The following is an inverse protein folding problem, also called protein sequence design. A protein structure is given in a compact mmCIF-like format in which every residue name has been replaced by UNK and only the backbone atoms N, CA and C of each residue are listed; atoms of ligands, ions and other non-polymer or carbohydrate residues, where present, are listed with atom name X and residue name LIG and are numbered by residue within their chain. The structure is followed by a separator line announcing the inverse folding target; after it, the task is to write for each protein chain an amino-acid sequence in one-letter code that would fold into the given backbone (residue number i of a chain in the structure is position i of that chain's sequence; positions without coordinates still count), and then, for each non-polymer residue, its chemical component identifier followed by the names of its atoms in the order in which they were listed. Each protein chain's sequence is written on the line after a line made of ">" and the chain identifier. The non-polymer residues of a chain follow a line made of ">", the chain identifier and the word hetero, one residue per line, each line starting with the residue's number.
data_IF_959419013915
#
_entry.id   IF_959419013915
#
_cell.length_a   1.000
_cell.length_b   1.000
_cell.length_c   1.000
_cell.angle_alpha   90.00
_cell.angle_beta   90.00
_cell.angle_gamma   90.00
#
_symmetry.space_group_name_H-M   'P 1'
#
loop_
_entity.id
_entity.type
_entity.pdbx_description
1 polymer ?
#
# COMPACT_ATOMS: atom_id res chain seq x y z
N UNK A 1 54.38 -66.26 -51.59
CA UNK A 1 54.74 -64.36 -50.77
C UNK A 1 53.37 -63.04 -51.79
N UNK A 2 52.57 -63.81 -50.80
CA UNK A 2 51.58 -62.56 -50.93
C UNK A 2 51.00 -61.83 -50.08
N UNK A 3 51.18 -60.17 -50.40
CA UNK A 3 51.26 -59.53 -49.19
C UNK A 3 49.10 -58.95 -49.35
N UNK A 4 49.16 -59.13 -48.50
CA UNK A 4 47.49 -58.53 -48.01
C UNK A 4 47.36 -57.15 -47.61
N UNK A 5 46.80 -56.28 -48.31
CA UNK A 5 46.65 -54.64 -47.68
C UNK A 5 45.31 -54.71 -46.87
N UNK A 6 45.36 -54.21 -45.95
CA UNK A 6 44.25 -53.69 -44.73
C UNK A 6 43.87 -52.73 -44.81
N UNK A 7 42.66 -52.49 -45.44
CA UNK A 7 42.06 -51.00 -45.50
C UNK A 7 41.85 -50.68 -43.94
N UNK A 8 42.03 -49.20 -43.59
CA UNK A 8 41.75 -48.46 -42.57
C UNK A 8 40.37 -48.05 -42.62
N UNK A 9 39.38 -48.38 -42.24
CA UNK A 9 37.78 -47.79 -41.83
C UNK A 9 38.41 -46.36 -41.09
N UNK A 10 38.45 -45.03 -41.20
CA UNK A 10 38.31 -43.89 -40.51
C UNK A 10 36.43 -43.21 -40.28
N UNK A 11 35.87 -44.16 -39.10
CA UNK A 11 34.98 -43.60 -38.49
C UNK A 11 34.88 -42.04 -37.84
N UNK A 12 34.43 -41.01 -39.01
CA UNK A 12 34.13 -39.65 -38.42
C UNK A 12 32.65 -39.65 -37.27
N UNK A 13 32.95 -39.37 -36.18
CA UNK A 13 32.71 -39.08 -35.20
C UNK A 13 31.41 -37.85 -34.99
N UNK A 14 30.72 -37.42 -35.79
CA UNK A 14 30.72 -36.13 -35.88
C UNK A 14 29.37 -35.80 -34.05
N UNK A 15 30.48 -35.13 -33.40
CA UNK A 15 29.76 -34.14 -32.07
C UNK A 15 28.73 -32.97 -32.68
N UNK A 16 27.29 -33.32 -32.53
CA UNK A 16 26.49 -32.46 -32.16
C UNK A 16 26.49 -32.33 -31.38
N UNK A 17 26.67 -31.03 -30.99
CA UNK A 17 26.96 -30.03 -29.81
C UNK A 17 25.44 -29.33 -29.92
N UNK A 18 24.50 -30.26 -29.31
CA UNK A 18 23.21 -29.38 -28.86
C UNK A 18 23.37 -28.17 -27.58
N UNK A 19 23.68 -26.92 -27.90
CA UNK A 19 23.30 -25.62 -27.68
C UNK A 19 21.98 -25.58 -27.02
N UNK A 20 22.30 -26.07 -25.67
CA UNK A 20 20.58 -26.06 -24.58
C UNK A 20 20.96 -24.03 -24.48
N UNK A 21 20.09 -23.57 -24.97
CA UNK A 21 19.78 -22.30 -25.17
C UNK A 21 18.79 -22.30 -23.77
N UNK A 22 19.40 -22.09 -22.26
CA UNK A 22 18.21 -21.41 -21.29
C UNK A 22 17.73 -20.19 -21.84
N UNK A 23 16.12 -20.42 -22.44
CA UNK A 23 15.72 -19.18 -22.73
C UNK A 23 15.36 -18.99 -21.49
N UNK A 24 15.84 -17.40 -20.81
CA UNK A 24 15.34 -16.60 -19.97
C UNK A 24 14.09 -16.21 -20.77
N UNK A 25 12.75 -16.72 -20.20
CA UNK A 25 12.14 -16.08 -20.71
C UNK A 25 11.27 -14.93 -20.50
N UNK A 26 11.71 -14.05 -21.23
CA UNK A 26 10.82 -12.74 -21.33
C UNK A 26 10.02 -12.79 -20.79
N UNK A 27 8.80 -12.18 -19.76
CA UNK A 27 7.50 -11.82 -20.04
C UNK A 27 6.81 -11.50 -21.19
N UNK A 28 5.79 -13.11 -21.29
CA UNK A 28 5.17 -12.98 -22.85
C UNK A 28 4.58 -11.79 -23.01
N UNK A 29 4.50 -11.32 -24.07
CA UNK A 29 4.06 -10.30 -24.90
C UNK A 29 2.43 -10.89 -25.30
N UNK A 30 2.17 -12.25 -25.00
CA UNK A 30 0.98 -12.57 -25.44
C UNK A 30 -0.05 -12.49 -24.31
N UNK A 31 0.39 -11.85 -23.10
CA UNK A 31 -0.78 -11.42 -22.21
C UNK A 31 -0.62 -9.63 -21.96
N UNK A 32 -0.18 -8.87 -22.62
CA UNK A 32 -0.23 -7.73 -22.65
C UNK A 32 -1.57 -7.12 -22.80
N UNK A 33 -1.96 -6.08 -22.18
CA UNK A 33 -3.17 -5.23 -22.79
C UNK A 33 -2.84 -4.63 -23.69
N UNK A 34 -3.87 -4.44 -24.64
CA UNK A 34 -3.92 -3.55 -26.00
C UNK A 34 -3.30 -2.36 -25.75
N UNK A 35 -3.09 -1.40 -24.77
CA UNK A 35 -2.85 -0.05 -24.17
C UNK A 35 -1.67 -0.08 -23.82
N UNK A 36 -1.15 0.91 -24.52
CA UNK A 36 0.71 1.12 -24.36
C UNK A 36 0.69 1.90 -22.96
N UNK A 37 -0.42 2.14 -22.55
CA UNK A 37 -0.11 2.79 -20.88
C UNK A 37 -1.51 2.87 -20.52
N UNK A 38 -1.40 2.08 -19.37
CA UNK A 38 -2.35 1.81 -18.44
C UNK A 38 -2.60 2.93 -17.30
N UNK A 39 -3.80 3.26 -17.27
CA UNK A 39 -4.09 4.40 -16.05
C UNK A 39 -4.31 3.65 -14.71
N UNK A 40 -3.34 3.95 -13.74
CA UNK A 40 -3.57 3.63 -12.64
C UNK A 40 -4.17 5.07 -11.33
N UNK A 41 -5.13 4.64 -10.93
CA UNK A 41 -6.10 5.50 -10.35
C UNK A 41 -5.37 5.58 -9.03
N UNK A 42 -5.05 6.31 -8.29
CA UNK A 42 -4.78 6.85 -7.12
C UNK A 42 -5.49 7.41 -6.81
N UNK A 43 -7.35 7.13 -5.53
CA UNK A 43 -8.01 7.79 -5.08
C UNK A 43 -8.10 8.88 -4.04
N UNK A 44 -6.54 9.31 -4.27
CA UNK A 44 -6.12 10.76 -3.57
C UNK A 44 -5.47 11.07 -3.85
N UNK A 45 -5.21 12.44 -3.39
CA UNK A 45 -4.67 14.24 -3.83
C UNK A 45 -2.98 13.68 -3.66
N UNK A 46 -2.39 14.28 -4.88
CA UNK A 46 -1.03 14.14 -5.20
C UNK A 46 -0.53 15.02 -3.69
N UNK A 47 0.85 14.37 -3.51
CA UNK A 47 2.08 13.81 -2.14
C UNK A 47 1.56 13.35 -1.30
N UNK A 48 0.10 12.56 -1.26
CA UNK A 48 -0.11 11.94 0.18
C UNK A 48 0.65 10.57 -0.22
N UNK A 49 0.81 9.88 0.96
CA UNK A 49 1.70 8.18 1.09
C UNK A 49 1.58 7.91 -0.32
N UNK A 50 0.11 7.17 -0.73
CA UNK A 50 0.12 6.62 -1.64
C UNK A 50 0.11 6.95 -2.85
N UNK A 51 0.02 8.25 -3.43
CA UNK A 51 0.52 8.96 -4.24
C UNK A 51 1.89 8.99 -4.76
N UNK A 52 3.17 8.92 -3.71
CA UNK A 52 4.27 8.91 -2.96
C UNK A 52 4.83 7.97 -3.65
N UNK A 53 4.57 6.52 -3.35
CA UNK A 53 4.85 5.01 -3.51
C UNK A 53 4.22 5.26 -4.60
N UNK A 54 3.23 5.01 -5.28
CA UNK A 54 2.90 4.26 -6.97
C UNK A 54 3.69 5.49 -7.40
N UNK A 55 3.92 6.41 -7.51
CA UNK A 55 4.94 7.30 -8.64
C UNK A 55 6.27 7.12 -8.52
N UNK A 56 6.73 6.34 -7.23
CA UNK A 56 8.02 5.50 -7.76
C UNK A 56 8.09 4.37 -8.16
N UNK A 57 7.18 3.44 -8.21
CA UNK A 57 6.51 2.10 -9.02
C UNK A 57 6.50 2.83 -10.45
N UNK A 58 5.96 4.11 -11.30
CA UNK A 58 5.71 4.45 -12.39
C UNK A 58 6.96 4.77 -12.86
N UNK A 59 7.77 5.45 -12.11
CA UNK A 59 9.51 5.85 -12.58
C UNK A 59 9.62 4.21 -12.70
N UNK A 60 10.23 3.66 -12.04
CA UNK A 60 10.44 2.34 -12.00
C UNK A 60 10.13 1.83 -13.32
N UNK A 61 8.84 1.29 -13.17
CA UNK A 61 8.22 0.61 -14.43
C UNK A 61 8.48 1.56 -16.05
N UNK A 62 8.84 2.80 -15.90
CA UNK A 62 8.64 3.64 -17.18
C UNK A 62 10.47 3.15 -18.07
N UNK A 63 11.19 2.94 -16.92
CA UNK A 63 12.50 2.52 -17.32
C UNK A 63 12.97 1.07 -17.51
N UNK A 64 11.60 0.33 -17.03
CA UNK A 64 11.83 -1.00 -17.85
C UNK A 64 11.41 -1.06 -19.00
N UNK A 65 11.68 -2.34 -19.71
CA UNK A 65 11.08 -2.85 -20.99
C UNK A 65 9.89 -3.72 -20.88
N UNK A 66 8.59 -2.82 -20.54
CA UNK A 66 7.32 -3.72 -20.89
C UNK A 66 6.88 -3.01 -21.96
N UNK A 67 6.02 -3.84 -22.97
CA UNK A 67 5.04 -3.82 -23.73
C UNK A 67 3.83 -2.58 -23.55
N UNK A 68 3.67 -2.66 -21.98
CA UNK A 68 2.45 -1.82 -21.25
C UNK A 68 3.07 -1.25 -20.09
N UNK A 69 3.25 0.26 -19.58
CA UNK A 69 3.38 0.47 -18.81
C UNK A 69 2.38 0.95 -18.07
N UNK A 70 2.69 1.91 -16.57
CA UNK A 70 1.21 2.50 -16.11
C UNK A 70 1.98 4.14 -16.44
N UNK A 71 0.45 4.78 -15.76
CA UNK A 71 0.42 6.11 -15.72
C UNK A 71 -0.50 6.52 -14.19
N UNK A 72 0.44 6.96 -13.48
CA UNK A 72 -0.44 7.40 -12.16
C UNK A 72 -1.43 8.60 -12.21
N UNK A 73 -2.93 8.44 -12.05
CA UNK A 73 -3.62 9.30 -12.21
C UNK A 73 -4.13 9.66 -11.09
N UNK A 74 -4.55 10.67 -10.51
CA UNK A 74 -4.88 10.77 -8.84
C UNK A 74 -6.55 11.02 -9.24
N UNK A 75 -7.55 10.81 -8.56
CA UNK A 75 -9.22 10.73 -8.66
C UNK A 75 -9.69 11.17 -6.86
N UNK A 76 -9.15 11.90 -6.40
CA UNK A 76 -9.48 12.73 -5.03
C UNK A 76 -10.98 12.22 -4.80
N UNK A 77 -11.45 12.33 -3.78
CA UNK A 77 -12.80 12.84 -3.44
C UNK A 77 -13.64 11.55 -2.14
N UNK A 78 -14.16 12.32 -1.29
CA UNK A 78 -15.34 11.62 -0.80
C UNK A 78 -14.33 10.24 0.24
N UNK A 79 -13.32 10.30 0.60
CA UNK A 79 -12.43 9.48 1.66
C UNK A 79 -11.86 8.46 0.71
N UNK A 80 -11.77 9.01 -0.68
CA UNK A 80 -10.87 7.97 -1.65
C UNK A 80 -12.07 7.39 -3.04
N UNK A 81 -13.08 7.91 -1.96
CA UNK A 81 -14.74 6.78 -2.66
C UNK A 81 -14.99 7.02 -4.52
N UNK A 82 -14.58 8.31 -3.99
CA UNK A 82 -15.22 9.11 -5.72
C UNK A 82 -13.95 7.88 -6.71
N UNK A 83 -12.24 8.07 -6.56
CA UNK A 83 -11.49 7.32 -7.78
C UNK A 83 -11.98 5.24 -7.40
N UNK A 84 -12.83 5.45 -5.98
CA UNK A 84 -13.35 3.45 -6.61
C UNK A 84 -14.24 3.25 -7.33
N UNK A 85 -14.82 4.32 -7.22
CA UNK A 85 -16.43 4.37 -7.84
C UNK A 85 -15.91 4.59 -9.72
N UNK A 86 -14.95 5.11 -9.88
CA UNK A 86 -14.13 5.17 -11.17
C UNK A 86 -13.77 3.92 -12.01
N UNK A 87 -12.84 3.73 -10.89
CA UNK A 87 -12.54 2.15 -11.07
C UNK A 87 -13.42 1.11 -11.30
N UNK A 88 -14.31 1.05 -10.67
CA UNK A 88 -15.43 -0.27 -10.01
C UNK A 88 -15.91 0.04 -11.74
N UNK A 89 -16.17 0.91 -12.63
CA UNK A 89 -16.88 0.97 -13.70
C UNK A 89 -16.22 1.53 -14.93
N UNK A 90 -14.52 0.98 -15.13
CA UNK A 90 -13.99 0.93 -16.32
C UNK A 90 -13.90 -0.59 -16.71
N UNK A 91 -13.87 -0.33 -17.78
CA UNK A 91 -13.56 -1.53 -18.87
C UNK A 91 -12.82 -2.67 -18.71
N UNK A 92 -12.72 -4.37 -18.28
CA UNK A 92 -12.23 -4.90 -17.48
C UNK A 92 -10.87 -5.26 -18.61
N UNK A 93 -10.72 -4.66 -19.56
CA UNK A 93 -9.49 -5.25 -20.76
C UNK A 93 -8.09 -4.76 -20.48
N UNK A 94 -7.73 -4.33 -19.05
CA UNK A 94 -6.84 -4.18 -18.28
C UNK A 94 -5.92 -2.85 -18.37
N UNK A 95 -6.61 -1.99 -19.46
CA UNK A 95 -6.08 -0.44 -19.24
C UNK A 95 -6.42 0.06 -18.04
N UNK A 96 -7.36 -0.01 -17.07
CA UNK A 96 -7.53 0.44 -15.67
C UNK A 96 -6.84 -0.14 -15.04
N UNK A 97 -6.11 0.06 -13.92
CA UNK A 97 -5.78 -0.18 -12.45
C UNK A 97 -6.38 0.81 -11.86
N UNK A 98 -6.54 0.04 -10.34
CA UNK A 98 -6.52 0.76 -8.80
C UNK A 98 -5.68 0.34 -7.59
N UNK A 99 -5.07 1.40 -7.35
CA UNK A 99 -4.64 1.57 -6.34
C UNK A 99 -5.31 1.76 -5.19
N UNK A 100 -5.59 0.45 -4.47
CA UNK A 100 -6.35 0.33 -2.73
C UNK A 100 -5.64 -0.25 -2.11
N UNK A 101 -6.12 0.21 -0.36
CA UNK A 101 -6.11 -0.10 0.30
C UNK A 101 -6.92 -0.18 1.82
N UNK A 102 -6.95 -0.88 2.79
CA UNK A 102 -7.67 -1.01 3.72
C UNK A 102 -9.08 -0.39 3.76
N UNK A 103 -8.70 1.30 3.12
CA UNK A 103 -9.76 1.87 3.27
C UNK A 103 -11.22 1.69 2.55
N UNK A 104 -11.18 0.33 1.52
CA UNK A 104 -12.10 -0.19 0.73
C UNK A 104 -13.28 -0.77 1.85
N UNK A 105 -12.65 -1.60 2.91
CA UNK A 105 -13.52 -2.38 4.05
C UNK A 105 -14.01 -1.28 4.79
N UNK A 106 -13.64 -0.51 5.44
CA UNK A 106 -13.67 0.86 6.37
C UNK A 106 -14.84 1.53 5.75
N UNK A 107 -14.69 2.17 4.90
CA UNK A 107 -15.29 2.90 3.76
C UNK A 107 -16.83 2.08 3.49
N UNK A 108 -16.43 0.82 3.46
CA UNK A 108 -18.03 -0.34 3.78
C UNK A 108 -18.40 -0.50 4.47
N UNK A 109 -17.72 -0.82 5.51
CA UNK A 109 -18.55 -0.75 7.03
C UNK A 109 -18.99 0.23 7.63
N UNK A 110 -18.46 1.85 6.75
CA UNK A 110 -19.38 2.92 7.59
C UNK A 110 -20.44 3.19 6.80
N UNK A 111 -20.91 2.66 5.54
CA UNK A 111 -21.70 2.51 4.80
C UNK A 111 -21.96 3.74 3.79
N UNK A 112 -20.67 4.10 3.25
CA UNK A 112 -20.42 5.18 2.29
C UNK A 112 -20.07 4.84 1.02
N UNK A 113 -19.74 3.59 0.79
CA UNK A 113 -19.79 2.78 -0.84
C UNK A 113 -19.94 1.34 -0.16
N UNK A 114 -20.87 0.75 -1.54
CA UNK A 114 -21.83 -0.74 -1.46
C UNK A 114 -20.83 -1.65 -1.72
N UNK A 115 -19.77 -1.55 -2.01
CA UNK A 115 -19.01 -2.61 -2.51
C UNK A 115 -17.34 -2.42 -1.77
N UNK A 116 -16.94 -3.36 -1.99
CA UNK A 116 -15.47 -3.54 -1.57
C UNK A 116 -14.38 -4.32 -2.05
N UNK A 117 -13.58 -5.52 -2.00
CA UNK A 117 -12.32 -5.82 -2.98
C UNK A 117 -13.28 -7.02 -3.70
N UNK A 118 -14.01 -7.55 -3.35
CA UNK A 118 -14.39 -8.39 -4.17
C UNK A 118 -15.43 -8.39 -5.62
N UNK A 119 -15.32 -6.35 -5.54
CA UNK A 119 -15.84 -5.84 -6.92
C UNK A 119 -14.94 -5.28 -7.75
N UNK A 120 -13.44 -6.39 -7.50
CA UNK A 120 -12.35 -5.97 -8.47
C UNK A 120 -11.59 -7.33 -8.34
N UNK A 121 -10.76 -7.24 -9.14
CA UNK A 121 -9.86 -8.64 -9.49
C UNK A 121 -8.52 -8.35 -8.97
N UNK A 122 -7.92 -8.98 -7.89
CA UNK A 122 -6.58 -8.52 -7.50
C UNK A 122 -5.49 -9.21 -8.63
N UNK A 123 -4.65 -7.91 -8.93
CA UNK A 123 -3.40 -8.14 -9.09
C UNK A 123 -2.19 -8.13 -7.89
N UNK A 124 -1.81 -7.71 -7.72
CA UNK A 124 -0.88 -7.61 -6.44
C UNK A 124 -1.13 -6.51 -5.00
N UNK A 125 -0.91 -7.56 -3.86
CA UNK A 125 -0.12 -7.23 -2.91
C UNK A 125 0.93 -6.32 -2.80
N UNK A 126 1.75 -5.45 -2.33
CA UNK A 126 2.67 -4.17 -2.82
C UNK A 126 3.79 -4.24 -1.51
N UNK A 127 2.99 -3.45 -0.46
CA UNK A 127 3.38 -2.61 0.11
C UNK A 127 2.85 -2.42 1.50
N UNK A 128 4.06 -2.52 2.80
CA UNK A 128 3.43 -2.64 4.25
C UNK A 128 4.27 -0.86 4.91
N UNK A 129 3.29 -0.46 5.35
CA UNK A 129 3.82 0.77 5.77
C UNK A 129 2.77 1.42 7.01
N UNK A 130 3.26 0.92 8.23
CA UNK A 130 3.25 1.44 9.60
C UNK A 130 2.31 2.46 9.58
N UNK A 131 1.25 2.70 10.74
CA UNK A 131 0.93 4.46 11.16
C UNK A 131 1.45 4.54 12.18
N UNK A 132 1.63 5.59 12.21
CA UNK A 132 2.22 6.83 13.87
C UNK A 132 1.27 7.26 13.95
N UNK A 133 0.92 7.74 15.34
CA UNK A 133 0.29 8.53 16.31
C UNK A 133 0.88 10.18 16.08
N UNK A 134 0.71 10.80 15.08
CA UNK A 134 1.21 11.92 15.20
C UNK A 134 0.59 13.53 15.70
N UNK A 135 1.34 14.04 16.10
CA UNK A 135 0.87 15.94 16.25
C UNK A 135 1.61 16.61 16.24
N UNK A 136 1.15 17.80 15.62
CA UNK A 136 1.30 18.98 15.54
C UNK A 136 2.88 19.17 16.49
N UNK A 137 3.49 20.33 15.64
CA UNK A 137 4.88 20.49 16.87
C UNK A 137 4.59 21.62 17.66
N UNK A 138 3.17 22.22 17.87
CA UNK A 138 2.99 22.92 19.16
C UNK A 138 2.13 22.21 19.79
N UNK A 139 1.95 20.84 19.97
CA UNK A 139 1.01 20.13 21.21
C UNK A 139 1.65 20.28 22.21
N UNK A 140 0.50 20.55 23.24
CA UNK A 140 1.11 20.47 24.09
C UNK A 140 1.74 19.55 24.86
N UNK A 141 1.95 18.24 24.20
CA UNK A 141 2.26 17.00 25.40
C UNK A 141 3.50 16.78 24.45
N UNK A 142 4.49 15.96 25.27
CA UNK A 142 5.77 15.75 24.67
C UNK A 142 5.75 14.03 24.31
N UNK A 143 5.04 13.63 25.25
CA UNK A 143 5.23 11.80 25.03
C UNK A 143 3.85 10.96 24.53
N UNK A 144 3.21 10.03 24.91
CA UNK A 144 2.06 9.58 24.47
C UNK A 144 1.82 9.47 26.30
N UNK A 145 2.19 9.26 27.09
CA UNK A 145 1.55 9.33 28.37
C UNK A 145 1.15 10.39 28.69
N UNK A 146 1.64 11.73 28.53
CA UNK A 146 1.15 13.08 28.68
C UNK A 146 -0.12 13.29 28.04
N UNK A 147 -0.41 13.08 26.87
CA UNK A 147 -1.06 13.13 25.72
C UNK A 147 -2.64 12.00 26.41
N UNK A 148 -2.32 10.84 26.50
CA UNK A 148 -2.99 9.91 27.36
C UNK A 148 -3.68 10.77 28.55
N UNK A 149 -2.84 11.05 29.10
CA UNK A 149 -3.40 11.56 30.53
C UNK A 149 -4.18 13.14 30.13
N UNK A 150 -3.85 13.75 29.49
CA UNK A 150 -4.65 14.78 29.00
C UNK A 150 -6.41 14.80 28.51
N UNK A 151 -6.17 13.15 27.48
CA UNK A 151 -7.27 12.96 26.67
C UNK A 151 -8.32 12.35 27.48
N UNK A 152 -7.93 11.56 28.13
CA UNK A 152 -8.85 10.93 29.48
C UNK A 152 -9.23 12.03 30.61
N UNK A 153 -8.59 13.32 31.02
CA UNK A 153 -8.92 13.97 31.80
C UNK A 153 -10.19 15.37 31.29
N UNK A 154 -9.76 15.20 29.58
CA UNK A 154 -11.02 16.05 28.76
C UNK A 154 -11.34 15.56 27.48
N UNK A 155 -12.54 13.95 28.05
CA UNK A 155 -13.01 13.67 26.91
C UNK A 155 -13.27 14.38 25.60
N UNK A 156 -12.94 14.02 24.66
CA UNK A 156 -13.74 14.75 23.15
C UNK A 156 -13.28 15.85 23.06
N UNK A 157 -12.41 16.79 23.71
CA UNK A 157 -11.88 18.20 23.36
C UNK A 157 -10.82 18.09 22.50
N UNK A 158 -9.76 17.47 22.39
CA UNK A 158 -8.51 17.01 21.56
C UNK A 158 -9.38 16.92 19.86
N UNK A 159 -8.81 17.59 19.73
CA UNK A 159 -9.04 17.87 17.54
C UNK A 159 -8.05 16.60 16.90
N UNK A 160 -8.53 15.75 16.69
CA UNK A 160 -7.85 14.24 15.55
C UNK A 160 -8.92 14.71 13.98
N UNK A 161 -7.67 14.71 13.29
CA UNK A 161 -7.62 15.06 11.70
C UNK A 161 -7.49 13.60 11.77
N UNK A 162 -9.11 13.10 10.73
CA UNK A 162 -8.91 11.73 9.70
C UNK A 162 -9.79 11.65 8.87
N UNK A 163 -9.99 10.97 7.80
CA UNK A 163 -10.59 10.59 6.65
C UNK A 163 -11.82 9.83 7.18
N UNK A 164 -13.08 10.48 6.83
CA UNK A 164 -14.25 9.85 7.72
C UNK A 164 -14.10 8.63 7.09
N UNK A 165 -14.66 7.76 7.36
CA UNK A 165 -14.92 6.16 6.83
C UNK A 165 -13.58 5.81 6.37
N UNK A 166 -12.40 5.96 6.64
CA UNK A 166 -11.45 5.08 5.96
C UNK A 166 -10.15 4.98 7.06
N UNK A 167 -9.28 3.83 6.93
CA UNK A 167 -8.34 3.45 7.80
C UNK A 167 -7.38 4.51 8.63
N UNK A 168 -7.59 5.92 8.62
CA UNK A 168 -7.35 6.93 9.32
C UNK A 168 -8.39 7.58 10.60
N UNK A 169 -9.31 6.74 10.36
CA UNK A 169 -10.44 7.06 10.75
C UNK A 169 -11.20 6.02 12.16
N UNK A 170 -10.49 4.59 11.39
CA UNK A 170 -10.39 3.21 11.80
C UNK A 170 -9.44 3.20 13.20
N UNK A 171 -8.83 3.67 12.97
CA UNK A 171 -7.14 3.71 13.82
C UNK A 171 -7.52 4.13 15.14
N UNK A 172 -7.84 5.70 14.46
CA UNK A 172 -8.39 6.46 16.17
C UNK A 172 -9.68 5.79 16.80
N UNK A 173 -10.32 5.03 16.23
CA UNK A 173 -11.31 4.54 17.31
C UNK A 173 -10.88 3.10 17.47
N UNK A 174 -9.91 2.13 16.95
CA UNK A 174 -9.16 1.38 17.92
C UNK A 174 -8.25 1.75 18.93
N UNK A 175 -7.88 3.27 19.01
CA UNK A 175 -6.97 3.91 19.83
C UNK A 175 -8.03 4.13 20.82
N UNK A 176 -9.26 4.67 20.76
CA UNK A 176 -9.95 4.77 21.93
C UNK A 176 -10.81 3.30 22.59
N UNK A 177 -10.90 2.54 21.66
CA UNK A 177 -11.25 1.17 22.22
C UNK A 177 -10.25 0.45 23.30
N UNK A 178 -8.95 0.56 22.96
CA UNK A 178 -8.11 0.83 23.62
C UNK A 178 -7.71 1.10 24.85
N UNK A 179 -7.80 2.19 24.62
CA UNK A 179 -7.50 3.00 25.43
C UNK A 179 -8.53 3.76 26.62
N UNK A 180 -9.93 3.99 26.78
CA UNK A 180 -10.60 4.66 26.79
C UNK A 180 -10.46 6.32 26.52
N UNK A 181 -9.68 6.84 25.59
CA UNK A 181 -9.68 8.25 25.10
C UNK A 181 -10.89 8.51 24.39
N UNK A 182 -11.18 9.29 24.51
CA UNK A 182 -12.30 10.10 23.52
C UNK A 182 -11.82 11.45 22.54
N UNK A 183 -12.07 11.21 21.27
CA UNK A 183 -11.56 12.64 20.82
C UNK A 183 -12.84 13.02 19.74
N UNK A 184 -12.14 14.52 19.47
CA UNK A 184 -13.13 15.26 18.40
C UNK A 184 -12.51 15.20 16.94
N UNK A 185 -13.13 14.54 16.50
CA UNK A 185 -12.55 14.35 14.56
C UNK A 185 -13.01 15.56 13.97
N UNK A 186 -11.88 15.63 13.39
CA UNK A 186 -11.75 16.84 11.76
C UNK A 186 -11.85 16.58 10.45
N UNK A 187 -12.85 16.12 9.90
CA UNK A 187 -12.88 15.54 8.52
C UNK A 187 -11.83 15.88 7.49
N UNK A 188 -10.96 15.26 6.90
CA UNK A 188 -9.84 15.58 5.95
C UNK A 188 -10.08 14.67 4.55
N UNK A 189 -9.83 15.01 2.78
CA UNK A 189 -10.19 14.38 2.40
C UNK A 189 -8.46 13.35 1.79
N UNK A 190 -8.23 13.30 3.00
CA UNK A 190 -6.88 12.42 2.76
C UNK A 190 -5.22 13.09 3.34
N UNK A 191 -4.53 12.21 3.41
CA UNK A 191 -3.27 12.90 4.23
C UNK A 191 -2.62 14.16 4.25
N UNK A 192 -2.56 14.66 2.86
CA UNK A 192 -1.79 16.14 2.61
C UNK A 192 -2.46 16.96 3.01
N UNK A 193 -3.97 17.13 3.07
CA UNK A 193 -4.78 18.34 3.58
C UNK A 193 -4.48 17.80 5.33
N UNK A 194 -4.40 16.76 5.89
CA UNK A 194 -4.41 16.76 7.51
C UNK A 194 -2.99 16.79 7.73
N UNK A 195 -1.87 16.73 7.14
CA UNK A 195 -0.55 16.99 8.12
C UNK A 195 -0.52 18.94 7.35
N UNK A 196 -0.98 19.45 6.24
CA UNK A 196 -0.98 21.08 6.42
C UNK A 196 -1.78 21.72 7.47
N UNK A 197 -2.62 20.55 8.04
CA UNK A 197 -3.62 21.35 9.17
C UNK A 197 -2.41 20.88 10.58
N UNK A 198 -2.27 19.83 10.61
CA UNK A 198 -0.86 19.70 11.64
C UNK A 198 0.27 20.83 11.91
N UNK A 199 0.51 20.90 10.40
CA UNK A 199 1.93 21.82 10.38
C UNK A 199 0.84 23.30 10.86
N UNK A 200 0.29 23.75 10.71
CA UNK A 200 -0.46 25.17 10.83
C UNK A 200 -1.54 24.38 12.32
N UNK A 201 -0.90 23.42 13.00
CA UNK A 201 -1.38 23.90 13.88
C UNK A 201 -3.34 24.26 14.11
N UNK A 202 -4.21 24.09 13.13
CA UNK A 202 -5.29 23.98 13.14
C UNK A 202 -6.07 22.58 13.30
N UNK A 203 -5.66 21.36 13.38
CA UNK A 203 -5.52 20.58 14.60
C UNK A 203 -4.39 19.66 14.98
N UNK A 204 -4.82 19.25 16.41
CA UNK A 204 -3.49 19.10 17.46
C UNK A 204 -2.57 17.89 17.16
N UNK A 205 -3.99 16.63 16.61
CA UNK A 205 -3.74 15.08 16.83
C UNK A 205 -3.79 14.59 14.93
N UNK A 206 -3.25 13.69 14.69
CA UNK A 206 -3.35 12.64 13.21
C UNK A 206 -2.77 11.85 12.84
N UNK A 207 -3.32 11.31 12.16
CA UNK A 207 -2.29 9.56 11.92
C UNK A 207 -1.54 10.08 10.90
N UNK A 208 0.07 9.88 11.00
CA UNK A 208 1.13 10.38 10.05
C UNK A 208 1.83 8.47 9.30
N UNK A 209 2.19 8.81 8.34
CA UNK A 209 3.43 7.58 8.01
C UNK A 209 4.84 8.12 7.63
N UNK A 210 5.83 7.40 7.81
CA UNK A 210 7.28 7.92 7.54
C UNK A 210 7.44 7.84 5.42
N UNK A 211 6.46 7.34 4.82
CA UNK A 211 6.40 7.87 3.43
C UNK A 211 6.39 9.78 3.10
N UNK A 212 5.05 9.75 4.33
CA UNK A 212 4.66 11.24 4.01
C UNK A 212 5.27 12.26 5.26
N UNK A 213 5.50 11.81 6.24
CA UNK A 213 5.92 12.73 7.33
C UNK A 213 7.18 12.46 7.96
N UNK A 214 8.53 12.40 7.38
CA UNK A 214 9.51 11.80 7.88
C UNK A 214 10.74 13.42 7.70
N UNK A 215 9.97 14.06 6.61
CA UNK A 215 11.23 15.42 6.73
C UNK A 215 10.64 16.06 7.37
N UNK A 216 9.12 16.16 8.57
CA UNK A 216 8.74 17.14 9.12
C UNK A 216 9.01 16.49 10.60
N UNK A 217 8.81 15.20 11.10
CA UNK A 217 9.36 14.62 11.89
C UNK A 217 10.59 14.89 12.06
N UNK A 218 11.73 14.68 11.05
CA UNK A 218 13.14 14.91 11.30
C UNK A 218 13.46 16.67 11.66
N UNK A 219 12.88 17.07 11.16
CA UNK A 219 12.87 18.77 11.08
C UNK A 219 12.09 19.22 12.51
N UNK A 220 11.04 17.88 13.47
CA UNK A 220 10.55 18.79 14.52
C UNK A 220 9.28 19.29 14.17
N UNK A 221 9.07 19.71 12.93
CA UNK A 221 7.83 20.46 12.32
C UNK A 221 6.51 19.93 13.15
N UNK A 222 6.46 18.38 13.16
CA UNK A 222 5.89 17.39 13.82
C UNK A 222 6.23 16.76 14.72
N UNK A 223 5.97 16.20 15.58
CA UNK A 223 5.89 15.41 16.96
C UNK A 223 5.42 13.61 16.17
N UNK A 224 6.09 12.85 16.88
CA UNK A 224 5.31 11.46 16.89
C UNK A 224 5.54 10.88 18.16
N UNK A 225 4.32 9.84 18.39
CA UNK A 225 4.23 9.45 20.18
C UNK A 225 3.84 8.05 19.69
N UNK A 226 4.12 7.85 19.06
CA UNK A 226 4.40 5.92 19.13
C UNK A 226 3.87 5.38 17.43
N UNK A 227 4.77 4.47 16.99
CA UNK A 227 4.25 3.74 15.60
C UNK A 227 3.77 2.17 16.02
N UNK A 228 2.81 2.28 15.27
CA UNK A 228 1.84 1.29 15.38
C UNK A 228 2.50 0.01 14.75
N UNK A 229 3.75 -0.41 14.82
CA UNK A 229 4.50 -1.89 14.33
C UNK A 229 4.48 -2.43 15.50
N UNK A 230 5.01 -3.98 15.15
CA UNK A 230 5.96 -4.89 15.94
C UNK A 230 7.11 -4.32 16.54
N UNK A 231 7.74 -3.25 15.63
CA UNK A 231 9.26 -3.33 15.49
C UNK A 231 9.09 -1.27 15.70
N UNK A 232 10.35 -0.85 16.44
CA UNK A 232 10.60 0.39 16.14
C UNK A 232 11.23 0.55 14.69
N UNK A 233 11.05 1.55 14.55
CA UNK A 233 11.38 1.96 13.01
C UNK A 233 13.03 2.07 13.50
N UNK A 234 13.82 1.50 12.06
CA UNK A 234 15.16 2.69 11.93
C UNK A 234 15.47 3.26 11.65
N UNK A 235 14.46 4.42 10.85
CA UNK A 235 14.32 5.91 11.14
C UNK A 235 13.91 6.72 12.58
N UNK A 236 13.91 6.33 13.27
CA UNK A 236 13.33 7.01 14.46
C UNK A 236 13.50 5.71 15.38
N UNK A 237 14.43 5.46 15.67
CA UNK A 237 14.88 4.65 17.09
C UNK A 237 14.17 4.77 18.18
N UNK A 238 13.93 6.02 18.53
CA UNK A 238 13.78 6.13 19.72
C UNK A 238 12.04 6.41 19.92
N UNK A 239 11.46 6.61 18.96
CA UNK A 239 10.11 6.38 18.49
C UNK A 239 9.48 4.92 19.21
N UNK A 240 8.89 4.77 20.43
CA UNK A 240 8.83 3.67 20.90
C UNK A 240 7.35 3.16 19.80
N UNK A 241 7.19 1.78 19.61
CA UNK A 241 6.01 1.10 19.38
C UNK A 241 4.48 0.94 20.34
N UNK A 242 3.48 1.03 20.17
CA UNK A 242 2.49 1.24 20.56
C UNK A 242 2.14 0.11 21.55
N UNK A 243 2.72 -1.24 21.17
CA UNK A 243 3.04 -2.13 22.63
C UNK A 243 4.05 -1.84 23.78
N UNK A 244 5.40 -1.10 23.25
CA UNK A 244 6.12 -0.41 24.18
C UNK A 244 5.26 0.28 25.36
N UNK A 245 4.30 0.99 24.68
CA UNK A 245 3.50 2.23 25.52
C UNK A 245 2.17 1.50 25.53
N UNK A 246 2.21 0.34 26.22
CA UNK A 246 1.17 -0.86 26.74
C UNK A 246 -0.66 -0.61 26.16
N UNK A 247 -0.30 -0.08 24.97
CA UNK A 247 -1.02 -0.59 24.11
C UNK A 247 -1.31 -1.08 22.84
N UNK A 248 -1.67 -2.63 22.47
CA UNK A 248 -1.18 -4.01 22.01
C UNK A 248 -1.84 -3.32 20.67
N UNK A 249 -1.84 -2.51 20.11
CA UNK A 249 -1.95 -1.78 18.61
C UNK A 249 -1.09 -2.20 17.59
N UNK A 250 -1.41 -2.83 16.63
CA UNK A 250 -0.72 -3.16 15.15
C UNK A 250 -1.20 -2.73 14.30
N UNK A 251 -0.87 -1.62 13.68
CA UNK A 251 -1.85 -0.88 12.21
C UNK A 251 -0.83 -0.59 11.55
N UNK A 252 -0.89 -1.34 10.17
CA UNK A 252 0.28 -0.95 9.13
C UNK A 252 -0.87 -0.38 7.66
N UNK A 253 -0.58 0.47 6.95
CA UNK A 253 -0.98 0.64 5.55
C UNK A 253 -0.74 -0.03 4.61
N UNK A 254 -1.32 -1.69 4.21
CA UNK A 254 -1.55 -1.91 3.14
C UNK A 254 -1.49 -1.59 1.79
N UNK A 255 -1.40 -1.67 0.72
CA UNK A 255 -1.33 -1.36 -0.44
C UNK A 255 -1.24 -2.02 -1.39
N UNK A 256 -2.22 -2.09 -2.36
CA UNK A 256 -2.06 -3.38 -3.48
C UNK A 256 -2.42 -2.44 -4.87
N UNK A 257 -2.61 -3.35 -5.84
CA UNK A 257 -3.52 -2.98 -6.89
C UNK A 257 -4.32 -4.04 -7.39
N UNK A 258 -5.66 -3.60 -7.43
CA UNK A 258 -6.95 -4.56 -8.48
C UNK A 258 -6.89 -3.81 -9.70
N UNK A 259 -7.79 -4.55 -10.44
CA UNK A 259 -8.22 -4.98 -11.98
C UNK A 259 -9.77 -4.56 -11.66
N UNK A 260 -10.80 -4.00 -12.98
CA UNK A 260 -12.42 -3.85 -12.51
C UNK A 260 -12.54 -5.63 -12.85
N UNK A 261 -13.90 -5.79 -12.36
CA UNK A 261 -14.00 -7.42 -11.89
C UNK A 261 -14.28 -7.56 -13.79
N UNK A 262 -14.03 -8.63 -14.28
CA UNK A 262 -14.08 -9.40 -15.30
C UNK A 262 -12.42 -9.50 -15.97
N UNK A 263 -11.54 -8.41 -15.54
CA UNK A 263 -10.70 -8.80 -16.40
C UNK A 263 -9.80 -9.94 -16.49
N UNK A 264 -9.05 -10.28 -17.85
CA UNK A 264 -8.64 -11.64 -18.35
C UNK A 264 -7.27 -12.07 -17.69
N UNK A 265 -7.67 -13.02 -16.93
CA UNK A 265 -6.47 -13.99 -16.44
C UNK A 265 -5.19 -13.95 -16.69
N UNK A 266 -5.18 -13.42 -18.45
CA UNK A 266 -3.70 -12.49 -18.67
C UNK A 266 -3.40 -11.55 -18.35
N UNK A 267 -4.47 -10.92 -18.83
CA UNK A 267 -4.05 -9.57 -18.14
C UNK A 267 -3.39 -8.68 -16.67
N UNK A 268 -4.32 -9.96 -15.69
CA UNK A 268 -4.11 -10.23 -14.31
C UNK A 268 -2.92 -10.40 -14.01
N UNK A 269 -2.23 -11.49 -14.65
CA UNK A 269 -0.72 -12.21 -15.18
C UNK A 269 0.24 -11.40 -15.02
N UNK A 270 -0.02 -10.43 -16.34
CA UNK A 270 0.77 -9.46 -16.98
C UNK A 270 1.22 -8.13 -15.66
N UNK A 271 0.12 -8.01 -15.21
CA UNK A 271 0.62 -6.80 -14.80
C UNK A 271 0.99 -7.28 -13.31
N UNK A 272 0.82 -8.41 -12.67
CA UNK A 272 1.37 -8.99 -11.90
C UNK A 272 2.23 -9.05 -11.43
N UNK A 273 3.28 -9.62 -12.89
CA UNK A 273 4.67 -9.69 -13.00
C UNK A 273 5.18 -8.15 -13.15
N UNK A 274 4.36 -7.53 -13.83
CA UNK A 274 4.87 -6.18 -14.07
C UNK A 274 5.64 -6.15 -12.65
N UNK A 275 4.48 -5.70 -11.63
CA UNK A 275 4.92 -4.99 -10.24
C UNK A 275 5.48 -6.15 -9.75
N UNK A 276 5.83 -7.20 -9.48
CA UNK A 276 6.88 -8.33 -9.10
C UNK A 276 8.43 -7.64 -9.90
N UNK A 277 8.64 -7.85 -10.75
CA UNK A 277 9.61 -7.32 -11.43
C UNK A 277 9.88 -6.00 -11.02
N UNK A 278 9.34 -4.85 -10.79
CA UNK A 278 9.38 -3.58 -10.60
C UNK A 278 9.68 -3.73 -9.02
N UNK A 279 8.75 -4.45 -7.95
CA UNK A 279 9.69 -4.40 -6.46
C UNK A 279 10.52 -5.57 -6.19
N UNK A 280 11.44 -5.70 -7.25
CA UNK A 280 12.96 -6.33 -7.29
C UNK A 280 13.67 -5.13 -7.61
N UNK A 281 13.60 -4.29 -8.21
CA UNK A 281 14.56 -3.66 -8.35
C UNK A 281 15.02 -2.21 -7.22
N UNK A 282 16.56 -2.45 -7.36
CA UNK A 282 17.59 -1.86 -6.06
C UNK A 282 16.95 -0.58 -5.78
N UNK A 283 16.98 0.17 -7.20
CA UNK A 283 16.91 1.42 -6.66
C UNK A 283 14.85 1.98 -6.59
N UNK A 284 14.30 1.14 -6.70
CA UNK A 284 12.99 1.14 -5.92
C UNK A 284 12.82 0.87 -4.21
N UNK A 285 13.33 -0.72 -4.11
CA UNK A 285 14.05 -0.76 -3.38
C UNK A 285 14.26 0.00 -2.36
N UNK A 286 15.35 1.01 -2.63
CA UNK A 286 16.08 1.99 -1.66
C UNK A 286 15.16 3.06 -1.67
N UNK A 287 14.60 3.53 -2.54
CA UNK A 287 13.55 4.66 -2.41
C UNK A 287 12.27 4.20 -1.44
N UNK A 288 11.94 2.90 -1.73
CA UNK A 288 10.59 2.95 -0.38
C UNK A 288 11.26 2.58 0.90
N UNK A 289 12.42 1.97 0.97
CA UNK A 289 13.63 2.01 2.26
C UNK A 289 13.19 2.99 3.14
N UNK A 290 13.61 4.24 2.22
CA UNK A 290 13.47 5.58 2.30
C UNK A 290 12.16 6.03 2.62
N UNK A 291 11.08 5.90 2.54
CA UNK A 291 10.05 6.23 2.80
C UNK A 291 9.46 5.26 4.07
N UNK A 292 10.40 4.21 4.63
CA UNK A 292 9.70 3.19 5.94
C UNK A 292 8.63 2.53 5.25
N UNK A 293 8.93 2.11 3.85
CA UNK A 293 7.53 1.40 3.45
C UNK A 293 8.19 -0.45 2.81
N UNK A 294 8.11 -1.27 3.33
CA UNK A 294 8.47 -2.66 3.25
C UNK A 294 7.30 -3.03 1.98
N UNK A 295 8.23 -3.63 0.89
CA UNK A 295 7.80 -4.25 -0.42
C UNK A 295 7.34 -5.73 0.23
N UNK A 296 6.45 -5.99 0.02
CA UNK A 296 5.83 -7.12 0.21
C UNK A 296 5.04 -7.82 -0.58
N UNK A 297 5.27 -7.66 -1.94
CA UNK A 297 4.83 -8.54 -3.15
C UNK A 297 4.41 -10.35 -2.74
N UNK A 298 2.72 -10.06 -2.70
CA UNK A 298 2.28 -11.01 -2.88
C UNK A 298 0.87 -11.11 -4.24
N UNK A 299 1.40 -12.00 -5.14
CA UNK A 299 0.37 -12.55 -6.19
C UNK A 299 -1.13 -12.80 -6.11
N UNK A 300 -1.75 -12.84 -7.31
CA UNK A 300 -3.05 -12.31 -7.37
C UNK A 300 -3.80 -13.44 -6.38
N UNK A 301 -3.73 -14.55 -6.22
CA UNK A 301 -3.92 -15.58 -5.26
C UNK A 301 -4.24 -15.37 -3.84
N UNK A 302 -2.78 -14.84 -3.34
CA UNK A 302 -2.24 -14.36 -2.04
C UNK A 302 -3.09 -13.34 -1.44
N UNK A 303 -3.17 -12.13 -2.94
CA UNK A 303 -3.43 -11.47 -2.42
C UNK A 303 -4.91 -11.36 -2.16
N UNK A 304 -5.60 -12.07 -3.04
CA UNK A 304 -6.93 -12.57 -2.90
C UNK A 304 -7.34 -12.71 -1.09
N UNK A 305 -6.44 -13.76 -0.89
CA UNK A 305 -6.78 -14.85 0.40
C UNK A 305 -6.30 -13.62 1.18
N UNK A 306 -5.72 -12.92 1.44
CA UNK A 306 -5.29 -11.83 2.36
C UNK A 306 -6.96 -10.73 2.54
N UNK A 307 -7.16 -10.77 1.34
CA UNK A 307 -8.55 -9.82 1.64
C UNK A 307 -9.50 -10.01 1.85
N UNK A 308 -9.78 -11.44 1.99
CA UNK A 308 -10.34 -12.08 2.83
C UNK A 308 -10.36 -11.90 3.70
N UNK A 309 -9.47 -12.38 4.11
CA UNK A 309 -8.77 -12.85 5.74
C UNK A 309 -9.07 -11.20 6.63
N UNK A 310 -8.95 -10.32 6.04
CA UNK A 310 -8.70 -8.62 6.46
C UNK A 310 -10.17 -8.21 6.47
N UNK A 311 -11.01 -8.64 5.41
CA UNK A 311 -12.75 -8.29 5.43
C UNK A 311 -13.18 -8.75 6.50
N UNK A 312 -12.44 -10.32 7.33
CA UNK A 312 -13.32 -10.71 8.60
C UNK A 312 -12.90 -10.55 9.76
N UNK A 313 -11.32 -9.73 10.08
CA UNK A 313 -10.85 -9.06 10.69
C UNK A 313 -11.13 -7.91 10.82
N UNK A 314 -11.65 -7.08 10.22
CA UNK A 314 -12.10 -5.57 10.22
C UNK A 314 -13.25 -5.68 10.62
N UNK A 315 -14.38 -6.53 10.15
CA UNK A 315 -15.88 -6.76 10.18
C UNK A 315 -16.02 -6.81 11.90
N UNK A 316 -15.22 -7.83 12.53
CA UNK A 316 -15.00 -7.99 14.03
C UNK A 316 -14.55 -6.35 14.83
N UNK A 317 -13.57 -6.03 14.60
CA UNK A 317 -13.58 -4.27 14.74
C UNK A 317 -14.52 -3.46 14.52
N UNK A 318 -15.16 -3.74 13.44
CA UNK A 318 -15.70 -2.34 12.85
C UNK A 318 -17.26 -2.44 13.90
N UNK A 319 -17.67 -3.94 13.67
CA UNK A 319 -18.86 -3.91 14.86
C UNK A 319 -18.69 -3.41 16.06
N UNK A 320 -17.53 -4.05 16.95
CA UNK A 320 -17.24 -3.38 18.28
C UNK A 320 -17.42 -2.35 18.50
N UNK A 321 -16.39 -1.28 17.19
CA UNK A 321 -16.51 0.02 17.72
C UNK A 321 -17.79 1.05 17.82
N UNK A 322 -18.99 0.11 16.12
CA UNK A 322 -20.01 0.35 16.29
C UNK A 322 -19.98 1.54 15.30
N UNK A 323 -18.85 1.13 14.10
CA UNK A 323 -18.99 1.65 12.58
C UNK A 323 -19.45 0.67 12.07
N UNK A 324 -19.82 -0.40 12.09
CA UNK A 324 -20.52 -1.36 11.14
C UNK A 324 -21.82 -2.18 11.81
N UNK A 325 -22.91 -1.38 11.91
CA UNK A 325 -24.16 -2.01 12.22
C UNK A 325 -25.02 -3.54 11.38
N UNK A 326 -24.97 -4.43 11.82
CA UNK A 326 -25.62 -5.60 10.82
C UNK A 326 -27.03 -5.34 10.78
#
# INVERSE_FOLDING_TARGET
>A
MTIRFLRSLTASVAVVAAAMTLGFSTPSEAGSPSCKTAKLIVPWKAGGGTHVLFSIYEKTIQGMNFPSKIKVVTIPGQGGNKGAKEAHKAKPDGCTLFAIHQSALTSFFNGRIKFTFPAFDTVSLLTSTPDIIGASGKAPWNNFAEFKKAALAAPGTILVGATFGSTSQFMWLILEDLTGMKFKYVPFDGTRQRMTALLSNAITMGTLNIASGRKYLSGGELKAYGIADEKRSKYFPNMPTMKELGVDMVFALKRGIVAPKGTSKAHIDYWSGVFKKASEDAGLLKQMDAKGTDIKWVGPKGYRMWAEQTYKDYEKVAIKIGMYKK
#
